data_IF_205900135691
#
_entry.id   IF_205900135691
#
_cell.length_a   1.000
_cell.length_b   1.000
_cell.length_c   1.000
_cell.angle_alpha   90.00
_cell.angle_beta   90.00
_cell.angle_gamma   90.00
#
_symmetry.space_group_name_H-M   'P 1'
#
loop_
_entity.id
_entity.type
_entity.pdbx_description
1 polymer ?
#
# COMPACT_ATOMS: atom_id res chain seq x y z
N UNK A 1 35.46 18.34 24.67
CA UNK A 1 34.23 19.59 24.11
C UNK A 1 34.63 19.53 22.46
N UNK A 2 35.89 19.92 22.12
CA UNK A 2 36.74 20.25 20.91
C UNK A 2 36.84 18.74 20.00
N UNK A 3 37.03 17.60 20.82
CA UNK A 3 37.25 16.56 19.71
C UNK A 3 36.21 15.87 18.94
N UNK A 4 35.12 15.98 20.08
CA UNK A 4 33.87 15.68 19.40
C UNK A 4 33.30 16.22 18.02
N UNK A 5 33.59 17.26 18.36
CA UNK A 5 33.34 19.10 17.24
C UNK A 5 34.13 18.01 16.10
N UNK A 6 35.34 17.77 15.96
CA UNK A 6 36.53 17.45 15.16
C UNK A 6 35.99 16.16 14.07
N UNK A 7 35.26 15.15 15.26
CA UNK A 7 34.71 14.11 14.87
C UNK A 7 33.33 13.95 14.07
N UNK A 8 32.63 14.92 14.36
CA UNK A 8 31.58 15.14 13.69
C UNK A 8 31.87 16.28 12.65
N UNK A 9 32.99 17.02 12.27
CA UNK A 9 32.88 17.21 11.17
C UNK A 9 33.05 16.44 10.05
N UNK A 10 34.54 15.29 10.91
CA UNK A 10 35.00 14.16 9.66
C UNK A 10 33.73 13.57 9.30
N UNK A 11 33.17 12.99 10.34
CA UNK A 11 31.93 12.40 9.67
C UNK A 11 30.88 12.56 9.05
N UNK A 12 30.59 14.51 8.99
CA UNK A 12 30.00 14.78 8.03
C UNK A 12 30.72 14.92 6.69
N UNK A 13 31.72 15.37 6.33
CA UNK A 13 32.72 15.39 5.12
C UNK A 13 32.25 13.83 4.79
N UNK A 14 32.73 12.57 5.46
CA UNK A 14 32.62 11.10 5.07
C UNK A 14 31.26 10.94 4.47
N UNK A 15 29.81 11.76 5.15
CA UNK A 15 28.97 10.93 4.43
C UNK A 15 28.93 11.71 3.16
N UNK A 16 29.12 13.05 3.12
CA UNK A 16 28.36 13.78 2.27
C UNK A 16 29.46 13.48 0.38
N UNK A 17 30.92 12.87 0.75
CA UNK A 17 31.99 12.14 -0.16
C UNK A 17 30.90 10.75 -0.47
N UNK A 18 30.56 10.09 0.11
CA UNK A 18 30.04 8.93 0.07
C UNK A 18 28.54 9.32 -1.03
N UNK A 19 27.77 10.33 -0.39
CA UNK A 19 26.56 10.75 -1.24
C UNK A 19 26.80 11.06 -2.84
N UNK A 20 27.57 11.96 -2.15
CA UNK A 20 27.84 12.40 -4.09
C UNK A 20 28.47 10.93 -5.16
N UNK A 21 29.10 10.15 -4.22
CA UNK A 21 29.61 8.32 -5.20
C UNK A 21 28.12 8.47 -5.98
N UNK A 22 27.06 7.92 -4.79
CA UNK A 22 26.01 7.43 -5.15
C UNK A 22 25.43 8.24 -6.33
N UNK A 23 24.97 9.41 -6.05
CA UNK A 23 24.38 10.24 -6.89
C UNK A 23 25.00 10.02 -8.07
N UNK A 24 25.91 10.34 -8.37
CA UNK A 24 27.32 9.83 -9.51
C UNK A 24 26.78 8.68 -10.61
N UNK A 25 26.98 7.81 -9.95
CA UNK A 25 26.60 6.57 -10.28
C UNK A 25 25.23 6.36 -10.12
N UNK A 26 23.79 7.01 -9.87
CA UNK A 26 22.49 6.86 -9.84
C UNK A 26 22.56 7.48 -11.51
N UNK A 27 23.14 8.89 -11.88
CA UNK A 27 22.93 9.72 -12.56
C UNK A 27 23.37 8.76 -14.11
N UNK A 28 24.74 7.97 -13.78
CA UNK A 28 24.90 7.62 -15.13
C UNK A 28 23.83 6.29 -15.13
N UNK A 29 23.30 5.65 -14.15
CA UNK A 29 22.45 4.22 -14.09
C UNK A 29 20.98 4.89 -15.00
N UNK A 30 20.60 6.68 -14.70
CA UNK A 30 19.20 6.83 -15.27
C UNK A 30 19.99 7.28 -16.96
N UNK A 31 21.34 7.53 -17.29
CA UNK A 31 21.51 7.59 -19.07
C UNK A 31 21.72 6.15 -19.34
N UNK A 32 21.97 5.16 -18.87
CA UNK A 32 21.81 3.59 -19.55
C UNK A 32 19.99 3.31 -19.67
N UNK A 33 19.49 3.24 -18.17
CA UNK A 33 18.35 3.55 -18.71
C UNK A 33 17.33 4.05 -19.59
N UNK A 34 17.60 4.83 -20.24
CA UNK A 34 17.42 5.87 -21.70
C UNK A 34 17.85 4.89 -22.59
N UNK A 35 19.32 4.32 -22.71
CA UNK A 35 19.71 4.01 -23.28
C UNK A 35 18.72 2.15 -23.49
N UNK A 36 18.39 1.49 -22.71
CA UNK A 36 18.18 0.49 -22.79
C UNK A 36 16.66 0.54 -23.40
N UNK A 37 16.24 1.45 -23.07
CA UNK A 37 14.69 1.75 -23.85
C UNK A 37 14.74 1.73 -25.38
N UNK A 38 15.68 2.83 -25.66
CA UNK A 38 15.99 3.26 -27.21
C UNK A 38 16.37 1.89 -27.95
N UNK A 39 17.40 0.97 -27.15
CA UNK A 39 17.35 -0.97 -27.75
C UNK A 39 16.42 -1.44 -27.60
N UNK A 40 14.82 -1.20 -27.76
CA UNK A 40 13.64 -2.18 -27.16
C UNK A 40 13.93 -3.13 -26.13
N UNK A 41 15.20 -3.01 -25.59
CA UNK A 41 15.95 -4.49 -24.42
C UNK A 41 14.46 -4.79 -23.83
N UNK A 42 13.44 -4.38 -23.77
CA UNK A 42 12.03 -4.38 -22.82
C UNK A 42 11.38 -5.35 -23.05
N UNK A 43 11.69 -5.50 -24.67
CA UNK A 43 10.68 -6.10 -25.89
C UNK A 43 11.56 -7.59 -25.54
N UNK A 44 13.04 -7.32 -26.19
CA UNK A 44 13.44 -8.78 -26.20
C UNK A 44 13.76 -9.65 -25.54
N UNK A 45 13.31 -9.06 -23.82
CA UNK A 45 12.63 -9.69 -22.90
C UNK A 45 11.64 -10.17 -22.87
N UNK A 46 10.60 -10.18 -23.56
CA UNK A 46 9.33 -10.37 -23.12
C UNK A 46 8.66 -9.55 -22.30
N UNK A 47 8.72 -7.69 -22.06
CA UNK A 47 8.18 -7.69 -21.18
C UNK A 47 7.16 -6.45 -21.87
N UNK A 48 6.22 -5.91 -21.06
CA UNK A 48 5.07 -5.38 -22.15
C UNK A 48 5.87 -4.00 -21.87
N UNK A 49 6.53 -3.21 -20.64
CA UNK A 49 7.55 -1.95 -21.23
C UNK A 49 8.29 -2.20 -20.72
N UNK A 50 9.13 -0.90 -20.74
CA UNK A 50 10.39 -0.55 -19.58
C UNK A 50 10.25 -0.64 -18.01
N UNK A 51 9.20 -0.17 -17.12
CA UNK A 51 9.46 -0.44 -16.16
C UNK A 51 8.93 -1.76 -15.68
N UNK A 52 7.92 -2.64 -16.31
CA UNK A 52 8.41 -4.15 -15.88
C UNK A 52 9.21 -4.60 -15.87
N UNK A 53 10.23 -3.87 -17.28
CA UNK A 53 11.51 -5.04 -17.29
C UNK A 53 12.57 -4.14 -16.66
N UNK A 54 12.60 -3.05 -15.76
CA UNK A 54 13.26 -2.75 -14.61
C UNK A 54 12.95 -3.02 -13.38
N UNK A 55 11.90 -3.13 -12.95
CA UNK A 55 11.39 -3.98 -12.24
C UNK A 55 11.71 -5.36 -11.60
N UNK A 56 11.56 -6.62 -12.31
CA UNK A 56 12.59 -7.77 -12.82
C UNK A 56 13.62 -7.81 -12.97
N UNK A 57 14.22 -6.50 -13.60
CA UNK A 57 16.05 -6.64 -13.55
C UNK A 57 16.74 -6.38 -12.36
N UNK A 58 16.08 -5.09 -12.35
CA UNK A 58 16.91 -4.31 -11.21
C UNK A 58 16.45 -4.48 -9.22
N UNK A 59 14.95 -4.83 -9.80
CA UNK A 59 14.56 -5.36 -8.25
C UNK A 59 13.69 -3.92 -7.28
N UNK A 60 13.17 -3.24 -8.38
CA UNK A 60 12.00 -2.17 -7.85
C UNK A 60 11.15 -2.09 -8.17
N UNK A 61 10.15 -1.31 -7.86
CA UNK A 61 8.94 -0.98 -8.10
C UNK A 61 8.51 -0.63 -9.22
N UNK A 62 7.28 -0.82 -10.52
CA UNK A 62 6.74 -0.27 -11.58
C UNK A 62 6.64 0.88 -11.09
N UNK A 63 6.43 1.84 -9.85
CA UNK A 63 6.08 3.12 -9.48
C UNK A 63 7.85 3.83 -9.58
N UNK A 64 8.45 3.05 -8.93
CA UNK A 64 10.08 3.75 -8.85
C UNK A 64 10.18 3.56 -10.61
N UNK A 65 10.55 2.81 -10.97
CA UNK A 65 10.53 2.53 -12.73
C UNK A 65 10.19 3.61 -13.40
N UNK A 66 9.12 3.56 -13.10
CA UNK A 66 8.52 4.80 -13.80
C UNK A 66 8.66 6.31 -14.18
N UNK A 67 9.05 6.68 -12.50
CA UNK A 67 9.94 7.73 -12.14
C UNK A 67 11.12 8.17 -12.73
N UNK A 68 12.12 6.69 -12.78
CA UNK A 68 13.39 6.87 -13.09
C UNK A 68 12.83 6.82 -14.50
N UNK A 69 13.05 6.25 -15.23
CA UNK A 69 12.37 6.70 -16.83
C UNK A 69 12.01 7.96 -16.93
N UNK A 70 10.86 8.50 -16.43
CA UNK A 70 11.06 10.19 -16.55
C UNK A 70 12.34 10.80 -16.47
N UNK A 71 12.84 10.00 -15.41
CA UNK A 71 13.95 11.34 -15.34
C UNK A 71 14.90 11.25 -16.27
N UNK A 72 15.25 10.06 -16.77
CA UNK A 72 16.30 9.41 -17.78
C UNK A 72 16.18 10.42 -19.11
N UNK A 73 14.79 10.62 -19.24
CA UNK A 73 14.23 11.45 -20.34
C UNK A 73 14.09 12.94 -20.12
N UNK A 74 13.68 13.47 -19.10
CA UNK A 74 13.90 14.76 -18.55
C UNK A 74 15.60 14.94 -18.47
N UNK A 75 16.46 14.38 -18.05
CA UNK A 75 17.31 15.25 -17.55
C UNK A 75 18.66 15.32 -18.67
N UNK A 76 18.12 15.16 -19.58
CA UNK A 76 19.67 15.80 -20.88
C UNK A 76 19.25 16.71 -21.58
N UNK A 77 17.71 17.72 -21.35
CA UNK A 77 17.51 18.52 -21.48
C UNK A 77 17.27 19.50 -20.34
N UNK A 78 17.87 18.85 -19.23
CA UNK A 78 17.66 19.89 -17.72
C UNK A 78 19.48 19.69 -17.30
N UNK A 79 20.40 20.43 -17.86
CA UNK A 79 21.95 20.44 -17.58
C UNK A 79 22.63 20.74 -16.32
N UNK A 80 21.12 21.54 -15.52
CA UNK A 80 21.58 22.46 -13.92
C UNK A 80 20.93 21.31 -13.05
N UNK A 81 19.92 20.95 -13.29
CA UNK A 81 19.66 19.62 -12.46
C UNK A 81 20.74 18.30 -12.46
N UNK A 82 20.64 18.11 -14.07
CA UNK A 82 21.58 17.12 -14.21
C UNK A 82 23.47 16.67 -13.74
N UNK A 83 23.88 17.62 -13.55
CA UNK A 83 24.96 18.33 -12.84
C UNK A 83 24.77 18.76 -11.48
N UNK A 84 23.78 18.73 -10.92
CA UNK A 84 23.01 18.88 -9.43
C UNK A 84 23.10 17.59 -8.87
N UNK A 85 22.45 16.68 -9.76
CA UNK A 85 22.12 14.99 -9.44
C UNK A 85 23.76 14.51 -8.96
N UNK A 86 24.40 14.68 -10.30
CA UNK A 86 26.51 14.24 -10.26
C UNK A 86 27.19 14.74 -9.15
N UNK A 87 26.55 16.02 -9.21
CA UNK A 87 27.72 16.66 -8.07
C UNK A 87 27.31 16.58 -6.74
N UNK A 88 26.26 15.52 -6.03
CA UNK A 88 25.77 15.05 -4.82
C UNK A 88 25.02 16.14 -4.02
N UNK A 89 24.65 17.47 -4.79
CA UNK A 89 24.26 18.50 -4.38
C UNK A 89 22.04 18.40 -4.62
N UNK A 90 21.97 17.55 -4.81
CA UNK A 90 20.67 16.91 -5.11
C UNK A 90 20.68 15.46 -5.01
N UNK A 91 20.08 14.80 -4.74
CA UNK A 91 19.72 13.28 -4.21
C UNK A 91 18.95 12.82 -5.25
N UNK A 92 18.86 11.39 -5.95
CA UNK A 92 17.81 10.97 -7.12
C UNK A 92 16.44 11.41 -6.72
N UNK A 93 15.98 11.53 -5.56
CA UNK A 93 14.49 11.46 -4.98
C UNK A 93 14.35 12.85 -5.61
N UNK A 94 14.79 14.02 -4.92
CA UNK A 94 14.66 15.05 -5.34
C UNK A 94 15.07 15.71 -6.39
N UNK A 95 15.75 14.84 -7.65
CA UNK A 95 15.92 15.11 -8.84
C UNK A 95 15.06 14.24 -9.40
N UNK A 96 14.36 13.49 -9.26
CA UNK A 96 12.97 12.25 -10.01
C UNK A 96 11.78 13.21 -9.67
N UNK A 97 11.70 14.07 -8.72
CA UNK A 97 10.52 15.01 -8.35
C UNK A 97 10.69 16.29 -9.25
N UNK A 98 11.74 16.62 -9.26
CA UNK A 98 12.14 17.90 -10.18
C UNK A 98 11.48 17.81 -11.80
N UNK A 99 12.00 16.64 -12.40
CA UNK A 99 12.39 16.35 -13.45
C UNK A 99 10.45 15.99 -14.48
N UNK A 100 9.49 15.84 -13.26
CA UNK A 100 8.48 15.80 -13.34
C UNK A 100 7.61 17.03 -14.29
N UNK A 101 8.50 18.65 -14.23
CA UNK A 101 7.80 19.66 -14.30
C UNK A 101 8.94 20.81 -14.22
N UNK A 102 10.23 20.35 -14.28
CA UNK A 102 11.31 21.65 -14.91
C UNK A 102 11.52 21.35 -15.97
N UNK A 103 11.54 22.67 -16.17
CA UNK A 103 12.06 23.15 -17.91
C UNK A 103 13.46 23.76 -17.93
N UNK A 104 14.02 23.74 -19.16
CA UNK A 104 15.02 24.63 -19.25
C UNK A 104 15.26 25.72 -18.60
N UNK A 105 14.30 26.99 -18.68
CA UNK A 105 14.11 27.93 -18.35
C UNK A 105 13.56 28.40 -16.62
N UNK A 106 13.36 27.20 -16.31
CA UNK A 106 12.58 27.39 -14.68
C UNK A 106 13.88 26.54 -13.74
N UNK A 107 15.00 25.45 -14.37
CA UNK A 107 15.39 24.48 -13.40
C UNK A 107 16.56 25.67 -12.59
N UNK A 108 17.00 26.20 -13.19
CA UNK A 108 17.89 26.94 -12.48
C UNK A 108 17.29 27.33 -11.12
N UNK A 109 15.91 28.13 -11.07
CA UNK A 109 15.40 28.54 -9.44
C UNK A 109 14.63 27.23 -8.88
N UNK A 110 14.18 26.40 -9.94
CA UNK A 110 14.21 25.17 -9.03
C UNK A 110 15.16 24.65 -7.92
N UNK A 111 16.11 24.55 -8.48
CA UNK A 111 17.57 23.70 -7.97
C UNK A 111 17.74 24.82 -6.73
N UNK A 112 17.60 26.14 -6.80
CA UNK A 112 18.03 27.21 -5.61
C UNK A 112 16.73 26.51 -4.29
N UNK A 113 15.51 26.46 -4.68
CA UNK A 113 14.80 26.38 -4.25
C UNK A 113 14.90 24.63 -3.38
N UNK A 114 15.13 23.88 -4.10
CA UNK A 114 15.10 22.57 -3.88
C UNK A 114 16.33 22.04 -2.82
N UNK A 115 17.16 22.69 -2.68
CA UNK A 115 17.98 23.04 -1.71
C UNK A 115 17.75 22.88 -0.13
N UNK A 116 16.58 23.72 -0.49
CA UNK A 116 16.20 23.88 1.15
C UNK A 116 15.00 23.62 1.29
N UNK A 117 14.63 22.50 0.92
CA UNK A 117 12.99 21.59 1.35
C UNK A 117 13.21 20.36 1.16
N UNK A 118 12.25 19.86 1.91
CA UNK A 118 12.46 18.12 1.88
C UNK A 118 12.24 17.77 -0.05
N UNK A 119 12.20 16.27 -0.31
CA UNK A 119 11.56 15.49 -1.12
C UNK A 119 10.24 16.05 -1.18
N UNK A 120 9.32 15.46 -0.15
CA UNK A 120 7.95 15.60 0.18
C UNK A 120 7.65 17.10 -0.53
N UNK A 121 8.29 18.48 -0.25
CA UNK A 121 7.93 19.67 -0.73
C UNK A 121 8.25 19.57 -2.26
N UNK A 122 9.18 18.91 -2.59
CA UNK A 122 9.52 19.01 -4.18
C UNK A 122 7.74 18.06 -4.57
N UNK A 123 7.49 17.28 -4.40
CA UNK A 123 6.74 16.07 -4.50
C UNK A 123 5.47 17.10 -4.67
N UNK A 124 5.14 17.29 -3.82
CA UNK A 124 3.72 18.60 -3.58
C UNK A 124 3.82 19.52 -4.59
N UNK A 125 4.76 20.52 -4.87
CA UNK A 125 4.99 21.17 -5.64
C UNK A 125 4.58 20.18 -7.36
N UNK A 126 5.26 19.53 -7.69
CA UNK A 126 5.36 18.96 -8.36
C UNK A 126 4.00 18.27 -8.97
N UNK A 127 3.07 17.47 -8.02
CA UNK A 127 1.89 17.27 -8.22
C UNK A 127 0.44 18.72 -8.83
N UNK A 128 1.13 20.02 -7.90
CA UNK A 128 0.72 21.23 -8.05
C UNK A 128 0.51 21.81 -9.50
N UNK A 129 2.28 21.37 -10.38
CA UNK A 129 2.22 21.72 -11.79
C UNK A 129 1.97 20.99 -12.76
N UNK A 130 2.29 19.46 -12.22
CA UNK A 130 1.98 18.38 -13.29
C UNK A 130 0.26 18.18 -13.32
N UNK A 131 -0.40 19.31 -13.12
CA UNK A 131 -2.09 19.07 -13.49
C UNK A 131 -2.71 17.78 -14.01
N UNK A 132 -2.77 16.57 -13.63
CA UNK A 132 -3.21 15.67 -14.42
C UNK A 132 -3.94 16.06 -15.38
N UNK A 133 -3.63 15.29 -16.29
CA UNK A 133 -4.28 15.76 -18.08
C UNK A 133 -5.36 15.13 -18.40
N UNK A 134 -6.53 15.68 -18.55
CA UNK A 134 -7.74 15.12 -18.90
C UNK A 134 -7.59 13.90 -19.12
N UNK A 135 -6.66 13.21 -19.88
CA UNK A 135 -6.34 11.89 -20.39
C UNK A 135 -5.98 11.17 -19.32
N UNK A 136 -5.12 11.99 -18.17
CA UNK A 136 -4.53 10.79 -17.48
C UNK A 136 -5.66 10.58 -16.27
N UNK A 137 -6.57 11.40 -15.82
CA UNK A 137 -8.00 11.24 -15.02
C UNK A 137 -8.90 10.64 -15.67
N UNK A 138 -8.86 10.79 -16.96
CA UNK A 138 -9.98 9.06 -17.08
C UNK A 138 -9.51 8.09 -18.03
N UNK A 139 -7.47 8.40 -17.75
CA UNK A 139 -7.22 6.77 -17.99
C UNK A 139 -7.02 6.20 -16.27
N UNK A 140 -6.95 6.98 -15.15
CA UNK A 140 -6.92 6.80 -13.73
C UNK A 140 -8.27 6.05 -13.65
N UNK A 141 -9.33 6.78 -14.08
CA UNK A 141 -10.74 6.22 -13.88
C UNK A 141 -10.94 4.87 -14.54
N UNK A 142 -10.88 5.01 -16.08
CA UNK A 142 -10.90 3.65 -16.68
C UNK A 142 -10.20 2.28 -16.09
N UNK A 143 -8.75 2.68 -15.67
CA UNK A 143 -8.08 1.78 -15.19
C UNK A 143 -8.10 0.95 -13.67
N UNK A 144 -9.37 2.20 -12.96
CA UNK A 144 -9.45 1.62 -11.22
C UNK A 144 -9.49 -0.19 -11.28
N UNK A 145 -9.09 -0.61 -10.06
CA UNK A 145 -9.67 -1.55 -9.84
C UNK A 145 -9.45 -2.00 -8.48
N UNK A 146 -10.67 -3.02 -7.59
CA UNK A 146 -10.02 -3.29 -6.74
C UNK A 146 -10.41 -5.25 -6.98
N UNK A 147 -9.36 -5.98 -6.32
CA UNK A 147 -9.69 -7.61 -6.24
C UNK A 147 -9.33 -8.05 -5.21
N UNK A 148 -9.60 -9.00 -4.57
CA UNK A 148 -9.36 -10.08 -3.33
C UNK A 148 -9.03 -11.41 -3.97
N UNK A 149 -8.42 -11.88 -3.15
CA UNK A 149 -7.62 -13.35 -2.86
C UNK A 149 -7.56 -13.56 -1.56
N UNK A 150 -7.90 -15.30 -1.33
CA UNK A 150 -7.72 -15.90 -0.61
C UNK A 150 -5.80 -16.50 -0.47
N UNK A 151 -5.58 -15.94 0.81
CA UNK A 151 -4.17 -17.05 0.92
C UNK A 151 -3.85 -18.35 0.75
N UNK A 152 -2.93 -19.28 0.75
CA UNK A 152 -3.24 -20.62 0.79
C UNK A 152 -3.07 -21.25 1.83
N UNK A 153 -3.47 -20.62 2.81
CA UNK A 153 -3.81 -21.01 4.25
C UNK A 153 -5.33 -20.78 4.29
N UNK A 154 -5.83 -20.48 3.62
CA UNK A 154 -7.57 -20.11 3.03
C UNK A 154 -7.95 -19.18 4.61
N UNK A 155 -7.01 -19.12 5.48
CA UNK A 155 -7.30 -17.71 6.75
C UNK A 155 -6.96 -16.36 6.59
N UNK A 156 -6.64 -15.89 5.81
CA UNK A 156 -6.23 -14.67 5.32
C UNK A 156 -6.84 -14.38 3.81
N UNK A 157 -7.38 -12.74 3.83
CA UNK A 157 -8.46 -12.03 2.56
C UNK A 157 -7.09 -11.34 2.41
N UNK A 158 -6.36 -11.17 1.09
CA UNK A 158 -5.61 -10.14 0.67
C UNK A 158 -6.69 -9.33 -0.51
N UNK A 159 -6.57 -7.98 -0.11
CA UNK A 159 -7.26 -6.99 -1.24
C UNK A 159 -5.56 -6.07 -1.82
N UNK A 160 -5.99 -5.64 -2.98
CA UNK A 160 -5.48 -4.69 -3.77
C UNK A 160 -5.93 -4.37 -4.76
N UNK A 161 -5.85 -2.47 -4.75
CA UNK A 161 -7.04 -1.84 -6.01
C UNK A 161 -5.23 -0.78 -5.94
N UNK A 162 -6.28 0.18 -7.40
CA UNK A 162 -5.72 1.11 -7.76
C UNK A 162 -6.89 2.02 -7.71
N UNK A 163 -6.99 2.97 -6.89
CA UNK A 163 -8.31 4.22 -7.30
C UNK A 163 -8.12 5.60 -7.98
N UNK A 164 -8.66 6.64 -8.31
CA UNK A 164 -8.47 7.42 -8.73
C UNK A 164 -8.41 8.53 -7.46
N UNK A 165 -7.38 10.10 -7.60
CA UNK A 165 -6.88 10.42 -6.18
C UNK A 165 -8.15 10.97 -5.34
N UNK A 166 -9.18 11.17 -6.15
CA UNK A 166 -10.31 11.62 -5.82
C UNK A 166 -11.01 10.51 -4.53
N UNK A 167 -11.28 9.66 -5.65
CA UNK A 167 -11.68 8.74 -4.93
C UNK A 167 -11.35 7.56 -3.49
N UNK A 168 -9.96 7.80 -3.81
CA UNK A 168 -8.78 7.13 -2.99
C UNK A 168 -8.13 7.69 -1.88
N UNK A 169 -8.63 9.31 -1.97
CA UNK A 169 -8.50 10.45 -1.01
C UNK A 169 -9.86 9.93 0.32
N UNK A 170 -11.16 9.62 -0.83
CA UNK A 170 -12.10 10.21 0.34
C UNK A 170 -12.08 8.61 1.02
N UNK A 171 -11.15 6.96 0.77
CA UNK A 171 -11.44 6.08 1.09
C UNK A 171 -9.92 5.69 2.01
N UNK A 172 -9.31 6.62 1.79
CA UNK A 172 -7.68 6.64 2.67
C UNK A 172 -8.40 7.68 4.45
N UNK A 173 -9.14 8.90 3.63
CA UNK A 173 -9.66 9.56 5.07
C UNK A 173 -11.10 9.02 5.65
N UNK A 174 -11.38 7.89 5.11
CA UNK A 174 -12.20 7.54 5.91
C UNK A 174 -11.59 6.13 6.54
N UNK A 175 -10.64 5.92 6.29
CA UNK A 175 -10.26 4.51 6.93
C UNK A 175 -8.92 5.47 7.75
N UNK A 176 -8.29 6.07 7.98
CA UNK A 176 -7.32 6.53 8.73
C UNK A 176 -8.89 7.34 10.03
N UNK A 177 -9.49 8.37 10.12
CA UNK A 177 -10.69 8.25 10.58
C UNK A 177 -10.91 7.64 11.44
N UNK A 178 -11.35 6.37 11.39
CA UNK A 178 -11.74 4.97 11.71
C UNK A 178 -10.84 4.60 12.76
N UNK A 179 -9.88 4.47 12.03
CA UNK A 179 -8.15 3.94 13.10
C UNK A 179 -7.99 4.51 14.14
N UNK A 180 -8.01 6.06 14.18
CA UNK A 180 -8.16 6.64 15.16
C UNK A 180 -9.05 6.59 16.39
N UNK A 181 -10.44 5.61 16.44
CA UNK A 181 -10.89 5.80 17.05
C UNK A 181 -11.24 4.04 17.26
N UNK A 182 -10.39 3.24 16.74
CA UNK A 182 -9.59 1.66 17.58
C UNK A 182 -8.66 1.98 18.86
N UNK A 183 -9.03 1.38 19.80
CA UNK A 183 -8.77 1.38 20.56
C UNK A 183 -6.91 0.81 20.48
N UNK A 184 -5.98 1.15 21.05
CA UNK A 184 -4.66 0.49 20.99
C UNK A 184 -4.91 -1.03 21.84
N UNK A 185 -5.54 -2.33 21.24
CA UNK A 185 -5.38 -3.56 21.72
C UNK A 185 -3.77 -3.78 22.06
N UNK A 186 -3.26 -3.47 23.04
CA UNK A 186 -2.05 -4.10 23.33
C UNK A 186 -2.34 -4.81 24.51
N UNK A 187 -3.20 -5.94 24.41
CA UNK A 187 -3.39 -7.06 25.03
C UNK A 187 -1.96 -7.93 25.52
N UNK A 188 -1.40 -7.18 26.70
CA UNK A 188 -0.25 -8.20 27.46
C UNK A 188 0.32 -7.14 27.69
N UNK A 189 1.33 -6.85 28.90
CA UNK A 189 2.33 -6.37 29.53
C UNK A 189 3.67 -6.75 29.24
N UNK A 190 3.65 -7.58 28.18
CA UNK A 190 5.07 -8.57 27.98
C UNK A 190 4.99 -9.02 26.33
N UNK A 191 4.47 -8.37 25.04
CA UNK A 191 5.08 -8.34 24.03
C UNK A 191 5.88 -7.25 23.68
N UNK A 192 7.19 -7.39 22.96
CA UNK A 192 7.41 -6.09 21.75
C UNK A 192 6.47 -4.94 21.73
N UNK A 193 6.60 -3.96 21.61
CA UNK A 193 5.83 -2.59 21.41
C UNK A 193 6.15 -2.53 19.95
N UNK A 194 4.76 -3.14 19.10
CA UNK A 194 5.26 -3.16 17.52
C UNK A 194 5.15 -1.41 16.93
N UNK A 195 6.24 -1.32 16.04
CA UNK A 195 6.51 -0.14 15.42
C UNK A 195 5.52 0.88 15.26
N UNK A 196 5.28 2.14 15.64
CA UNK A 196 4.31 2.68 15.01
C UNK A 196 3.49 2.69 13.93
N UNK A 197 4.49 2.25 13.17
CA UNK A 197 3.59 1.94 11.52
C UNK A 197 3.07 0.60 11.39
N UNK A 198 3.69 -0.46 12.30
CA UNK A 198 2.80 -1.63 12.30
C UNK A 198 1.33 -1.47 12.84
N UNK A 199 1.33 -0.78 14.17
CA UNK A 199 0.26 -0.34 14.59
C UNK A 199 -0.72 0.20 13.68
N UNK A 200 -0.37 1.33 13.42
CA UNK A 200 -1.51 1.67 12.18
C UNK A 200 -1.90 1.08 11.05
N UNK A 201 -0.57 0.33 10.88
CA UNK A 201 -1.18 -0.62 9.41
C UNK A 201 -2.42 -1.93 9.93
N UNK A 202 -2.18 -2.22 11.41
CA UNK A 202 -3.57 -3.13 11.96
C UNK A 202 -4.58 -2.27 12.38
N UNK A 203 -3.96 -0.77 12.40
CA UNK A 203 -5.67 -0.39 12.74
C UNK A 203 -6.43 0.65 11.39
N UNK A 204 -5.44 0.04 10.48
CA UNK A 204 -6.34 0.74 9.10
C UNK A 204 -7.43 -0.95 8.27
N UNK A 205 -6.16 -1.92 8.68
CA UNK A 205 -7.28 -3.16 8.57
C UNK A 205 -7.96 -3.25 9.44
N UNK A 206 -8.61 -2.85 10.63
CA UNK A 206 -9.73 -3.34 12.04
C UNK A 206 -10.66 -2.00 11.21
N UNK A 207 -10.43 -0.48 10.90
CA UNK A 207 -11.10 0.29 9.72
C UNK A 207 -11.60 -0.67 9.09
N UNK A 208 -10.59 -0.67 8.22
CA UNK A 208 -11.56 -1.61 6.82
C UNK A 208 -12.95 -2.67 7.23
N UNK A 209 -12.51 -3.53 7.90
CA UNK A 209 -13.25 -4.67 8.11
C UNK A 209 -14.53 -4.02 9.37
N UNK A 210 -14.52 -2.88 10.13
CA UNK A 210 -15.26 -1.97 10.70
C UNK A 210 -16.47 -1.08 9.61
N UNK A 211 -15.31 -1.01 8.33
CA UNK A 211 -16.22 0.43 7.59
C UNK A 211 -17.16 -0.95 6.95
N UNK A 212 -16.79 -1.75 6.12
CA UNK A 212 -17.42 -3.05 5.94
C UNK A 212 -18.64 -3.47 6.62
N UNK A 213 -18.35 -3.68 7.99
CA UNK A 213 -19.45 -4.13 8.28
C UNK A 213 -20.43 -3.14 8.86
N UNK A 214 -20.62 -1.99 8.87
CA UNK A 214 -21.07 -1.07 9.03
C UNK A 214 -22.38 -0.76 7.91
N UNK A 215 -21.31 -0.81 6.60
CA UNK A 215 -22.23 -1.07 4.98
C UNK A 215 -23.50 -1.96 5.00
N UNK A 216 -23.18 -3.18 5.51
CA UNK A 216 -23.82 -4.52 5.74
C UNK A 216 -24.60 -4.36 6.89
N UNK A 217 -24.62 -4.00 7.99
CA UNK A 217 -25.06 -3.71 8.75
C UNK A 217 -26.53 -2.30 8.45
N UNK A 218 -26.08 -1.70 8.32
CA UNK A 218 -27.11 -0.99 7.50
C UNK A 218 -27.86 -1.11 5.99
N UNK A 219 -27.47 -1.87 5.95
CA UNK A 219 -28.22 -2.31 4.47
C UNK A 219 -29.52 -3.20 4.96
N UNK A 220 -30.21 -2.56 4.54
CA UNK A 220 -32.17 -3.05 5.01
C UNK A 220 -32.68 -3.95 4.50
N UNK A 221 -32.03 -4.42 3.08
CA UNK A 221 -32.61 -5.23 1.94
C UNK A 221 -32.04 -6.72 2.85
N UNK A 222 -33.08 -7.95 2.77
CA UNK A 222 -33.43 -9.33 3.09
C UNK A 222 -32.53 -9.93 2.55
N UNK A 223 -31.97 -9.72 1.27
CA UNK A 223 -30.97 -10.54 0.52
C UNK A 223 -29.64 -9.88 0.81
N UNK A 224 -29.64 -8.85 1.55
CA UNK A 224 -28.28 -7.99 2.07
C UNK A 224 -27.05 -9.63 2.52
N UNK A 225 -25.91 -8.67 1.94
CA UNK A 225 -24.45 -9.49 2.25
C UNK A 225 -24.46 -10.16 3.74
N UNK A 226 -24.20 -11.80 3.29
CA UNK A 226 -24.43 -12.28 4.68
C UNK A 226 -23.37 -13.45 5.15
N UNK A 227 -22.40 -13.06 6.08
CA UNK A 227 -21.35 -14.40 6.12
C UNK A 227 -22.30 -15.31 7.08
N UNK A 228 -21.97 -16.58 6.43
CA UNK A 228 -22.55 -17.64 7.10
C UNK A 228 -21.82 -18.42 7.57
N UNK A 229 -21.68 -18.64 8.83
CA UNK A 229 -20.78 -19.42 9.29
C UNK A 229 -21.51 -21.32 10.04
N UNK A 230 -20.84 -22.18 9.57
CA UNK A 230 -21.27 -23.52 10.14
C UNK A 230 -20.34 -24.07 11.01
N UNK A 231 -21.22 -24.08 12.08
CA UNK A 231 -20.45 -24.62 13.23
C UNK A 231 -21.32 -25.99 14.29
N UNK A 232 -20.54 -26.63 14.21
CA UNK A 232 -21.27 -28.32 15.16
C UNK A 232 -21.16 -27.48 16.30
N UNK A 233 -22.67 -28.30 17.39
CA UNK A 233 -22.67 -27.68 18.85
C UNK A 233 -21.30 -28.05 19.74
N UNK A 234 -20.99 -28.92 19.49
CA UNK A 234 -19.75 -29.62 20.13
C UNK A 234 -18.24 -28.32 19.61
N UNK A 235 -18.06 -28.02 18.79
CA UNK A 235 -17.41 -27.22 18.36
C UNK A 235 -17.73 -25.69 19.21
N UNK A 236 -18.65 -25.23 18.90
CA UNK A 236 -18.99 -24.16 20.14
C UNK A 236 -19.27 -24.34 21.48
N UNK A 237 -19.13 -25.48 22.09
CA UNK A 237 -18.87 -25.74 23.22
C UNK A 237 -17.51 -25.88 24.11
N UNK A 238 -16.38 -26.14 23.17
CA UNK A 238 -15.21 -26.87 23.35
C UNK A 238 -14.19 -26.37 22.31
N UNK A 239 -13.04 -26.60 22.34
CA UNK A 239 -11.95 -26.30 21.32
C UNK A 239 -11.70 -26.97 20.13
N UNK A 240 -12.08 -28.60 20.17
CA UNK A 240 -11.71 -29.92 19.78
C UNK A 240 -12.19 -30.14 18.16
N UNK A 241 -12.80 -29.38 17.96
CA UNK A 241 -13.26 -28.86 15.79
C UNK A 241 -13.46 -27.86 15.75
N UNK A 242 -13.28 -28.01 14.35
CA UNK A 242 -13.00 -26.25 13.28
C UNK A 242 -14.19 -25.66 12.94
N UNK A 243 -14.89 -24.54 13.05
CA UNK A 243 -16.01 -24.00 12.35
C UNK A 243 -15.60 -23.71 10.67
N UNK A 244 -16.64 -23.57 9.97
CA UNK A 244 -16.32 -23.45 8.35
C UNK A 244 -17.61 -21.91 8.26
N UNK A 245 -16.55 -21.37 6.90
CA UNK A 245 -17.34 -20.09 6.63
C UNK A 245 -17.85 -20.22 5.31
N UNK A 246 -19.20 -20.42 5.08
CA UNK A 246 -20.26 -21.34 3.91
C UNK A 246 -18.91 -20.33 2.65
N UNK A 247 -18.76 -21.37 1.72
CA UNK A 247 -17.98 -20.53 0.80
C UNK A 247 -16.38 -20.39 0.94
N UNK A 248 -15.77 -20.46 1.88
CA UNK A 248 -14.85 -19.47 2.56
C UNK A 248 -13.81 -20.76 3.47
N UNK A 249 -12.59 -20.17 4.56
CA UNK A 249 -12.63 -21.35 4.85
C UNK A 249 -12.72 -21.26 6.73
N UNK A 250 -12.01 -22.60 7.15
CA UNK A 250 -11.83 -23.21 8.34
C UNK A 250 -11.23 -21.94 9.21
N UNK A 251 -12.75 -21.31 10.45
CA UNK A 251 -12.53 -20.81 11.64
C UNK A 251 -12.08 -21.43 12.88
N UNK A 252 -11.55 -20.85 14.03
CA UNK A 252 -11.37 -21.42 15.05
C UNK A 252 -12.96 -21.30 16.02
N UNK A 253 -13.08 -22.34 17.12
CA UNK A 253 -14.09 -21.69 17.12
C UNK A 253 -14.71 -20.32 17.79
N UNK A 254 -13.52 -19.93 18.70
CA UNK A 254 -13.62 -18.93 19.56
C UNK A 254 -14.10 -17.93 18.37
N UNK A 255 -13.50 -17.84 17.44
CA UNK A 255 -14.06 -16.79 16.25
C UNK A 255 -15.80 -17.09 15.85
N UNK A 256 -16.18 -18.06 15.67
CA UNK A 256 -17.36 -18.80 15.55
C UNK A 256 -17.75 -18.46 16.84
N UNK A 257 -17.56 -18.05 17.96
CA UNK A 257 -18.67 -17.96 19.35
C UNK A 257 -18.48 -16.70 19.44
N UNK A 258 -17.41 -15.58 18.90
CA UNK A 258 -17.55 -14.36 19.06
C UNK A 258 -18.40 -13.86 17.91
N UNK A 259 -18.58 -13.98 16.54
CA UNK A 259 -19.14 -13.89 15.44
C UNK A 259 -20.24 -14.02 15.90
N UNK A 260 -21.39 -15.35 17.11
CA UNK A 260 -22.70 -15.47 17.04
C UNK A 260 -23.45 -14.82 18.29
N UNK A 261 -22.06 -13.99 19.20
CA UNK A 261 -22.64 -13.28 19.93
C UNK A 261 -23.60 -12.06 19.11
N UNK A 262 -23.19 -10.92 17.92
CA UNK A 262 -24.23 -10.33 17.04
C UNK A 262 -25.07 -10.99 15.78
N UNK A 263 -24.64 -12.04 15.91
CA UNK A 263 -25.16 -13.05 14.76
C UNK A 263 -26.99 -13.27 14.64
N UNK A 264 -27.43 -13.67 13.48
CA UNK A 264 -28.70 -14.01 13.55
C UNK A 264 -28.28 -15.60 13.38
N UNK A 265 -28.99 -16.51 14.21
CA UNK A 265 -28.63 -17.71 14.48
C UNK A 265 -29.75 -18.88 14.07
N UNK A 266 -29.58 -19.73 13.28
CA UNK A 266 -30.02 -20.88 13.06
C UNK A 266 -29.88 -22.37 13.59
N UNK A 267 -30.56 -23.06 13.85
CA UNK A 267 -30.21 -24.57 14.40
C UNK A 267 -30.27 -25.52 12.85
N UNK A 268 -29.40 -25.93 12.46
CA UNK A 268 -30.31 -27.29 11.80
C UNK A 268 -30.11 -28.22 12.36
N UNK A 269 -30.75 -29.63 12.67
CA UNK A 269 -30.43 -30.94 13.18
C UNK A 269 -30.04 -31.97 12.06
N UNK A 270 -29.31 -32.75 12.18
CA UNK A 270 -28.96 -33.45 10.97
C UNK A 270 -29.13 -35.02 11.53
N UNK A 271 -29.40 -35.88 10.72
CA UNK A 271 -29.11 -37.58 11.61
C UNK A 271 -27.84 -37.68 11.37
N UNK A 272 -27.49 -39.36 11.44
CA UNK A 272 -26.13 -39.38 11.19
C UNK A 272 -25.75 -39.78 9.92
N UNK A 273 -26.39 -39.91 8.92
CA UNK A 273 -26.00 -39.90 7.61
C UNK A 273 -25.48 -38.54 6.94
N UNK A 274 -25.72 -37.09 7.95
CA UNK A 274 -25.52 -35.72 7.48
C UNK A 274 -26.94 -35.28 6.99
N UNK A 275 -27.75 -36.03 6.72
CA UNK A 275 -28.97 -35.03 5.87
C UNK A 275 -29.88 -34.44 6.98
N UNK A 276 -30.23 -33.02 6.69
CA UNK A 276 -31.27 -31.83 7.03
C UNK A 276 -32.48 -32.67 7.94
N UNK A 277 -32.84 -32.87 8.93
CA UNK A 277 -34.15 -33.32 9.73
C UNK A 277 -34.87 -32.43 10.30
N UNK A 278 -34.59 -31.53 10.40
CA UNK A 278 -35.13 -30.60 11.60
C UNK A 278 -34.40 -28.92 11.09
N UNK A 279 -34.98 -27.75 10.78
CA UNK A 279 -34.55 -26.23 10.89
C UNK A 279 -35.65 -25.72 11.87
N UNK A 280 -34.70 -25.10 12.89
CA UNK A 280 -35.05 -24.35 13.95
C UNK A 280 -35.30 -22.76 13.27
N UNK A 281 -36.21 -22.00 14.10
CA UNK A 281 -36.80 -20.66 13.66
C UNK A 281 -35.02 -19.94 13.98
N UNK A 282 -35.09 -18.40 12.66
CA UNK A 282 -34.10 -17.99 12.75
C UNK A 282 -33.88 -16.91 13.89
N UNK A 283 -33.20 -16.74 15.26
CA UNK A 283 -33.07 -16.11 16.69
C UNK A 283 -32.28 -14.93 16.64
N UNK A 284 -32.22 -13.82 16.62
CA UNK A 284 -31.62 -12.81 17.21
C UNK A 284 -30.93 -12.90 18.71
N UNK A 285 -29.78 -13.27 18.54
CA UNK A 285 -28.98 -13.63 19.97
C UNK A 285 -29.73 -14.66 20.49
N UNK A 286 -28.86 -15.46 20.83
CA UNK A 286 -29.05 -16.96 22.25
C UNK A 286 -28.34 -16.51 23.27
N UNK A 287 -28.69 -16.76 24.38
CA UNK A 287 -28.22 -15.97 25.62
C UNK A 287 -26.88 -16.64 26.29
#
# INVERSE_FOLDING_TARGET
MELRSATNVELGGELDSKHQAVALAQRRLLEVVARCDSEDLWSRDGCRDLAQWLSIRVGISNWAARRWINAAYALPRLPHLSRALESGVLCLDKTLELCRFATPGTERKLLIWARRVSVAAIRRKADLEARPSRQDTVEADKTRFLHYWWFDDGRRLGLEGSLPADQGSVVARALDRMAERVPDIVEGDHEPRAEPQESLEIRRADALNAMASSAIADDHDTERATVVVHAELEALMGDQRGCEIEGGPVIHPETARRLSCDARLQVVLEDAAGDAVGIGRTARSAP
#
